data_IF_376055142207
#
_entry.id   IF_376055142207
#
_cell.length_a   1.000
_cell.length_b   1.000
_cell.length_c   1.000
_cell.angle_alpha   90.00
_cell.angle_beta   90.00
_cell.angle_gamma   90.00
#
_symmetry.space_group_name_H-M   'P 1'
#
loop_
_entity.id
_entity.type
_entity.pdbx_description
1 polymer ?
#
# COMPACT_ATOMS: atom_id res chain seq x y z
N UNK A 1 -33.79 31.99 -35.00
CA UNK A 1 -33.54 31.04 -33.78
C UNK A 1 -32.92 29.35 -34.29
N UNK A 2 -32.18 28.83 -32.73
CA UNK A 2 -31.93 28.17 -32.84
C UNK A 2 -31.85 27.03 -33.32
N UNK A 3 -30.77 25.82 -33.10
CA UNK A 3 -29.47 25.79 -32.87
C UNK A 3 -29.06 24.32 -33.22
N UNK A 4 -27.71 24.28 -33.05
CA UNK A 4 -26.83 23.27 -33.47
C UNK A 4 -26.66 22.23 -32.25
N UNK A 5 -27.22 21.22 -32.02
CA UNK A 5 -26.48 20.10 -31.39
C UNK A 5 -24.99 20.25 -31.49
N UNK A 6 -24.69 20.57 -30.12
CA UNK A 6 -23.10 19.84 -29.78
C UNK A 6 -23.05 18.71 -29.14
N UNK A 7 -22.72 17.95 -29.79
CA UNK A 7 -22.31 16.19 -29.41
C UNK A 7 -21.01 16.48 -28.37
N UNK A 8 -20.87 15.64 -27.36
CA UNK A 8 -19.44 16.10 -26.28
C UNK A 8 -19.11 14.70 -26.86
N UNK A 9 -17.33 15.15 -27.47
CA UNK A 9 -16.74 13.99 -27.28
C UNK A 9 -15.88 13.94 -26.28
N UNK A 10 -15.95 13.42 -25.71
CA UNK A 10 -14.47 12.94 -24.64
C UNK A 10 -13.24 12.48 -25.21
N UNK A 11 -11.83 13.39 -25.00
CA UNK A 11 -11.05 13.18 -25.80
C UNK A 11 -10.47 11.99 -24.63
N UNK A 12 -9.76 10.71 -24.55
CA UNK A 12 -9.46 10.07 -23.72
C UNK A 12 -7.84 10.14 -24.41
N UNK A 13 -7.02 10.48 -23.04
CA UNK A 13 -5.77 10.09 -22.64
C UNK A 13 -4.57 10.98 -24.22
N UNK A 14 -3.75 11.42 -23.10
CA UNK A 14 -2.36 11.65 -22.92
C UNK A 14 -1.90 12.96 -22.72
N UNK A 15 -0.29 12.43 -21.69
CA UNK A 15 0.63 12.95 -20.97
C UNK A 15 0.38 14.30 -20.16
N UNK A 16 1.28 14.54 -19.57
CA UNK A 16 1.74 15.62 -18.68
C UNK A 16 1.75 17.29 -19.55
N UNK A 17 0.87 17.89 -18.45
CA UNK A 17 0.17 19.23 -18.40
C UNK A 17 1.02 19.70 -17.39
N UNK A 18 2.56 20.35 -18.04
CA UNK A 18 2.99 21.75 -17.74
C UNK A 18 2.36 22.62 -17.50
N UNK A 19 2.96 23.22 -16.03
CA UNK A 19 1.98 24.51 -15.87
C UNK A 19 1.95 25.63 -16.41
N UNK A 20 0.81 26.39 -16.47
CA UNK A 20 1.14 27.92 -17.28
C UNK A 20 1.03 28.83 -15.92
N UNK A 21 1.90 29.28 -16.00
CA UNK A 21 1.67 30.88 -14.88
C UNK A 21 1.63 31.96 -15.66
N UNK A 22 0.03 32.24 -15.77
CA UNK A 22 0.09 33.42 -15.98
C UNK A 22 -0.35 34.19 -14.71
N UNK A 23 0.57 35.54 -14.88
CA UNK A 23 0.47 36.85 -14.03
C UNK A 23 -0.11 37.92 -13.96
N UNK A 24 -1.79 38.00 -13.23
CA UNK A 24 -2.50 38.91 -14.00
C UNK A 24 -1.78 40.29 -13.00
N UNK A 25 -1.43 41.30 -13.53
CA UNK A 25 -0.44 42.66 -13.12
C UNK A 25 -1.44 43.77 -12.77
N UNK A 26 -2.33 42.89 -11.84
CA UNK A 26 -3.72 44.30 -10.79
C UNK A 26 -4.36 43.82 -9.40
N UNK A 27 -4.10 42.55 -9.01
CA UNK A 27 -4.17 42.18 -8.17
C UNK A 27 -3.11 41.32 -7.56
N UNK A 28 -2.25 41.82 -6.63
CA UNK A 28 -1.15 40.91 -5.68
C UNK A 28 -1.49 39.25 -5.39
N UNK A 29 -2.49 38.79 -5.95
CA UNK A 29 -2.86 37.04 -5.77
C UNK A 29 -2.03 35.74 -6.29
N UNK A 30 -1.25 35.59 -5.33
CA UNK A 30 -0.71 33.45 -5.88
C UNK A 30 -1.48 33.25 -6.34
N UNK A 31 -2.24 33.00 -7.57
CA UNK A 31 -3.30 31.93 -7.68
C UNK A 31 -2.14 30.36 -7.58
N UNK A 32 -2.35 29.78 -6.91
CA UNK A 32 -1.52 28.35 -6.67
C UNK A 32 -2.39 27.65 -7.61
N UNK A 33 -1.28 27.27 -8.46
CA UNK A 33 -2.00 26.34 -9.57
C UNK A 33 -2.56 24.65 -9.17
N UNK A 34 -3.61 24.24 -9.46
CA UNK A 34 -4.14 22.65 -9.29
C UNK A 34 -3.28 21.78 -10.40
N UNK A 35 -2.31 21.18 -9.36
CA UNK A 35 -1.32 20.48 -9.86
C UNK A 35 -1.70 19.32 -9.92
N UNK A 36 -1.88 18.56 -11.15
CA UNK A 36 -2.77 17.23 -11.31
C UNK A 36 -1.73 16.32 -11.66
N UNK A 37 -1.36 15.46 -11.03
CA UNK A 37 -0.02 14.45 -10.81
C UNK A 37 -1.21 12.94 -11.41
N UNK A 38 -0.92 12.05 -11.97
CA UNK A 38 -1.06 10.84 -12.60
C UNK A 38 -0.70 9.82 -11.03
N UNK A 39 -1.06 9.11 -10.28
CA UNK A 39 -0.62 8.29 -9.11
C UNK A 39 -1.26 7.25 -9.59
N UNK A 40 -1.11 5.68 -8.73
CA UNK A 40 -1.29 4.62 -8.18
C UNK A 40 -1.89 4.64 -7.10
N UNK A 41 -3.29 4.08 -7.13
CA UNK A 41 -3.72 3.91 -5.44
C UNK A 41 -3.87 2.41 -5.56
N UNK A 42 -3.48 1.72 -4.49
CA UNK A 42 -3.33 0.15 -3.95
C UNK A 42 -5.02 -0.41 -3.47
N UNK A 43 -5.60 -1.10 -4.36
CA UNK A 43 -6.37 -1.90 -3.86
C UNK A 43 -6.24 -3.21 -3.56
N UNK A 44 -7.35 -4.20 -2.40
CA UNK A 44 -6.74 -5.14 -2.00
C UNK A 44 -7.64 -5.81 -3.41
N UNK A 45 -7.02 -6.89 -3.96
CA UNK A 45 -7.17 -7.58 -4.71
C UNK A 45 -7.38 -9.23 -4.45
N UNK A 46 -8.62 -9.81 -5.10
CA UNK A 46 -8.95 -10.99 -4.84
C UNK A 46 -7.69 -12.14 -4.92
N UNK A 47 -6.62 -11.60 -5.15
CA UNK A 47 -5.24 -12.29 -4.85
C UNK A 47 -5.29 -12.56 -3.77
N UNK A 48 -4.89 -10.70 -2.91
CA UNK A 48 -4.69 -11.52 -1.45
C UNK A 48 -5.49 -12.16 -0.44
N UNK A 49 -6.36 -12.54 -0.88
CA UNK A 49 -7.42 -12.93 -0.29
C UNK A 49 -7.04 -14.67 -0.19
N UNK A 50 -6.81 -14.94 -1.38
CA UNK A 50 -6.23 -16.39 -2.15
C UNK A 50 -5.42 -16.31 -0.86
N UNK A 51 -3.93 -15.53 -1.03
CA UNK A 51 -3.07 -15.46 -0.30
C UNK A 51 -2.98 -15.83 1.30
N UNK A 52 -4.24 -15.35 1.94
CA UNK A 52 -4.81 -14.91 3.03
C UNK A 52 -4.82 -16.92 3.19
N UNK A 53 -5.86 -17.21 2.48
CA UNK A 53 -6.54 -18.89 2.68
C UNK A 53 -5.43 -19.53 2.66
N UNK A 54 -3.96 -19.64 1.71
CA UNK A 54 -2.59 -20.26 1.28
C UNK A 54 -2.19 -20.26 2.65
N UNK A 55 -1.76 -19.12 3.90
CA UNK A 55 -1.67 -19.00 4.73
C UNK A 55 -2.00 -19.88 5.96
N UNK A 56 -3.70 -19.69 6.01
CA UNK A 56 -4.73 -20.47 6.84
C UNK A 56 -4.48 -21.79 6.64
N UNK A 57 -4.35 -22.35 5.43
CA UNK A 57 -3.99 -23.60 4.76
C UNK A 57 -3.00 -24.50 5.38
N UNK A 58 -1.51 -23.62 5.24
CA UNK A 58 -0.17 -24.00 5.85
C UNK A 58 -0.50 -23.95 7.12
N UNK A 59 -0.83 -23.29 7.78
CA UNK A 59 -0.62 -23.06 9.32
C UNK A 59 -1.59 -24.64 10.06
N UNK A 60 -2.41 -25.42 9.22
CA UNK A 60 -3.32 -26.16 9.55
C UNK A 60 -2.17 -27.49 9.35
N UNK A 61 -1.79 -27.22 8.15
CA UNK A 61 -0.80 -28.62 7.85
C UNK A 61 0.31 -28.31 8.66
N UNK A 62 0.82 -27.17 9.47
CA UNK A 62 2.01 -27.22 10.29
C UNK A 62 1.63 -27.89 11.58
N UNK A 63 0.29 -27.08 12.02
CA UNK A 63 -0.17 -27.51 13.30
C UNK A 63 -0.64 -29.28 13.59
N UNK A 64 -0.81 -30.07 12.53
CA UNK A 64 -1.23 -31.54 12.50
C UNK A 64 0.19 -31.84 11.85
N UNK A 65 1.23 -31.57 11.73
CA UNK A 65 2.55 -32.04 11.31
C UNK A 65 3.30 -31.92 12.80
N UNK A 66 3.02 -31.08 13.64
CA UNK A 66 3.48 -30.63 15.24
C UNK A 66 2.68 -31.63 15.47
N UNK A 67 1.61 -32.26 15.83
CA UNK A 67 1.18 -33.17 16.35
C UNK A 67 1.44 -34.43 16.26
N UNK A 68 1.80 -34.67 15.35
CA UNK A 68 2.30 -36.08 14.77
C UNK A 68 4.11 -35.96 15.15
N UNK A 69 4.30 -35.15 15.21
CA UNK A 69 5.64 -35.55 16.12
C UNK A 69 5.91 -35.47 17.05
N UNK A 70 4.70 -35.29 18.01
CA UNK A 70 4.26 -35.29 19.47
C UNK A 70 4.24 -36.80 19.86
N UNK A 71 3.00 -37.33 18.93
CA UNK A 71 2.73 -38.34 19.33
C UNK A 71 3.84 -39.51 19.43
N UNK A 72 4.93 -39.75 18.85
CA UNK A 72 6.02 -40.61 19.06
C UNK A 72 6.82 -40.64 20.78
N UNK A 73 6.45 -39.11 21.33
CA UNK A 73 6.59 -39.30 22.97
C UNK A 73 5.63 -40.65 23.74
N UNK A 74 4.78 -41.12 23.24
CA UNK A 74 4.15 -41.98 24.50
C UNK A 74 4.06 -43.08 23.86
N UNK A 75 5.27 -43.57 22.68
CA UNK A 75 5.36 -44.91 22.52
C UNK A 75 6.32 -45.76 22.98
N UNK A 76 6.33 -46.78 23.62
CA UNK A 76 7.55 -47.81 23.99
C UNK A 76 9.01 -47.32 23.69
N UNK A 77 10.07 -47.06 24.12
CA UNK A 77 11.41 -47.09 23.45
C UNK A 77 11.49 -47.63 22.16
N UNK A 78 11.33 -48.63 21.97
CA UNK A 78 11.77 -49.29 20.90
C UNK A 78 10.92 -48.96 19.13
N UNK A 79 9.80 -48.74 19.73
CA UNK A 79 8.45 -48.05 18.93
C UNK A 79 8.78 -46.74 18.19
N UNK A 80 9.62 -46.24 19.27
CA UNK A 80 9.55 -44.82 19.31
C UNK A 80 11.03 -44.11 18.30
N UNK A 81 11.74 -45.61 18.83
CA UNK A 81 12.91 -45.25 17.99
C UNK A 81 12.66 -45.73 16.24
N UNK A 82 12.05 -46.63 16.82
CA UNK A 82 11.39 -46.61 14.79
C UNK A 82 10.75 -45.49 14.16
N UNK A 83 9.64 -45.18 15.27
CA UNK A 83 8.80 -44.42 14.80
C UNK A 83 9.75 -42.74 14.17
N UNK A 84 10.54 -42.50 15.01
CA UNK A 84 11.38 -41.27 14.56
C UNK A 84 12.70 -41.15 13.30
N UNK A 85 13.08 -42.35 13.37
CA UNK A 85 13.87 -43.19 12.26
C UNK A 85 13.36 -43.59 11.05
N UNK A 86 12.37 -43.85 10.89
CA UNK A 86 12.27 -44.18 9.62
C UNK A 86 10.68 -43.08 8.98
N UNK A 87 9.73 -43.59 10.16
CA UNK A 87 8.47 -42.86 9.67
C UNK A 87 7.92 -41.13 9.38
N UNK A 88 9.17 -40.38 10.73
CA UNK A 88 8.96 -38.93 10.82
C UNK A 88 9.58 -38.66 9.42
N UNK A 89 11.08 -39.24 8.80
CA UNK A 89 11.59 -38.52 8.11
C UNK A 89 10.99 -38.78 6.67
N UNK A 90 10.63 -39.40 6.29
CA UNK A 90 9.77 -40.03 5.16
C UNK A 90 8.85 -38.82 4.58
N UNK A 91 7.68 -38.44 6.09
CA UNK A 91 6.50 -37.90 6.14
C UNK A 91 6.47 -36.65 6.62
N UNK A 92 6.64 -36.50 7.59
CA UNK A 92 6.80 -35.43 8.43
C UNK A 92 7.47 -34.60 8.08
N UNK A 93 8.99 -34.48 7.75
CA UNK A 93 9.76 -33.37 7.18
C UNK A 93 9.16 -33.08 5.62
N UNK A 94 8.44 -33.68 5.29
CA UNK A 94 8.41 -33.16 3.77
C UNK A 94 7.02 -32.18 3.78
N UNK A 95 5.90 -32.51 5.08
CA UNK A 95 4.77 -31.44 5.00
C UNK A 95 5.33 -30.50 5.84
N UNK A 96 6.24 -30.66 6.71
CA UNK A 96 6.41 -29.31 7.78
C UNK A 96 7.47 -28.60 6.69
N UNK A 97 8.32 -28.82 5.78
CA UNK A 97 8.91 -27.99 4.92
C UNK A 97 8.09 -27.24 3.88
N UNK A 98 6.91 -28.40 3.64
CA UNK A 98 6.22 -27.81 2.46
C UNK A 98 5.39 -26.94 3.21
N UNK A 99 4.51 -26.89 4.25
CA UNK A 99 4.15 -25.92 4.52
C UNK A 99 4.58 -24.59 4.97
N UNK A 100 5.83 -24.66 5.80
CA UNK A 100 6.79 -23.32 5.73
C UNK A 100 6.55 -22.36 3.87
N UNK A 101 7.26 -23.29 3.13
CA UNK A 101 7.46 -22.47 1.63
C UNK A 101 5.83 -22.00 1.52
N UNK A 102 4.67 -23.15 1.66
CA UNK A 102 3.34 -22.79 1.34
C UNK A 102 2.83 -21.33 1.79
N UNK A 103 3.39 -21.28 3.47
CA UNK A 103 3.04 -20.08 4.39
C UNK A 103 3.85 -18.96 3.55
N UNK A 104 5.19 -19.27 3.52
CA UNK A 104 5.69 -18.03 2.70
C UNK A 104 5.56 -17.41 1.34
N UNK A 105 5.34 -18.63 0.95
CA UNK A 105 4.03 -18.08 -0.77
C UNK A 105 2.85 -17.09 -0.58
N UNK A 106 1.97 -18.00 0.46
CA UNK A 106 0.91 -17.42 0.75
C UNK A 106 1.40 -15.47 1.28
N UNK A 107 2.29 -15.83 2.29
CA UNK A 107 2.33 -14.25 2.61
C UNK A 107 2.96 -13.21 1.53
N UNK A 108 3.95 -13.74 0.47
CA UNK A 108 4.00 -13.16 -0.53
C UNK A 108 2.93 -12.61 -1.51
N UNK A 109 1.57 -13.86 -1.47
CA UNK A 109 0.77 -13.36 -2.45
C UNK A 109 -0.48 -12.48 -2.07
N UNK A 110 -0.58 -12.56 -0.46
CA UNK A 110 -1.76 -12.02 0.42
C UNK A 110 -1.08 -10.21 0.12
N UNK A 111 0.58 -9.83 0.26
CA UNK A 111 1.04 -8.62 -0.10
C UNK A 111 0.59 -8.12 -1.82
N UNK A 112 0.05 -8.65 -2.42
CA UNK A 112 0.02 -8.21 -3.81
C UNK A 112 -0.84 -7.67 -3.67
N UNK A 113 -1.35 -6.15 -3.99
CA UNK A 113 -2.42 -5.13 -4.09
C UNK A 113 -2.71 -4.94 -5.63
N UNK A 114 -3.66 -4.46 -5.95
CA UNK A 114 -3.65 -4.11 -7.22
C UNK A 114 -3.43 -3.05 -7.69
N UNK A 115 -2.45 -2.27 -8.39
CA UNK A 115 -2.38 -0.34 -8.30
C UNK A 115 -3.47 -0.32 -10.21
N UNK A 116 -4.11 0.74 -9.54
CA UNK A 116 -5.31 1.38 -10.26
C UNK A 116 -4.71 3.35 -10.70
N UNK A 117 -4.79 3.44 -11.72
CA UNK A 117 -4.34 4.93 -12.03
C UNK A 117 -5.23 6.14 -11.85
N UNK A 118 -4.93 7.18 -11.15
CA UNK A 118 -6.12 7.88 -11.11
C UNK A 118 -5.13 9.39 -11.15
N UNK A 119 -6.34 10.42 -11.43
CA UNK A 119 -5.90 11.68 -11.35
C UNK A 119 -5.82 12.10 -9.58
N UNK A 120 -4.76 12.62 -9.33
CA UNK A 120 -4.26 13.28 -7.86
C UNK A 120 -4.56 14.92 -8.02
N UNK A 121 -5.36 15.64 -7.20
CA UNK A 121 -5.21 17.08 -7.46
C UNK A 121 -4.72 17.64 -5.91
N UNK A 122 -3.78 18.12 -5.87
CA UNK A 122 -3.10 18.85 -5.31
C UNK A 122 -4.04 20.27 -4.82
N UNK A 123 -4.48 20.79 -3.49
CA UNK A 123 -4.86 22.18 -3.38
C UNK A 123 -4.22 22.46 -2.37
N UNK A 124 -4.27 24.07 -2.17
CA UNK A 124 -3.44 24.59 -1.00
C UNK A 124 -3.73 23.89 0.58
N UNK A 125 -5.28 23.21 0.73
CA UNK A 125 -6.06 23.21 1.87
C UNK A 125 -6.11 21.89 1.89
N UNK A 126 -5.49 21.23 1.04
CA UNK A 126 -5.73 19.41 1.09
C UNK A 126 -5.53 18.93 -0.29
N UNK A 127 -5.75 17.39 -0.16
CA UNK A 127 -5.30 16.87 -1.38
C UNK A 127 -6.55 15.82 -1.68
N UNK A 128 -6.84 15.81 -3.54
CA UNK A 128 -8.28 15.00 -3.82
C UNK A 128 -7.64 14.02 -4.78
N UNK A 129 -8.66 12.61 -4.32
CA UNK A 129 -8.05 11.88 -5.38
C UNK A 129 -9.32 10.74 -5.63
N UNK A 130 -9.69 9.79 -6.74
CA UNK A 130 -10.79 9.28 -6.86
C UNK A 130 -10.21 7.46 -6.15
N UNK A 131 -10.79 7.27 -5.40
CA UNK A 131 -10.72 5.74 -4.59
C UNK A 131 -11.91 4.86 -4.66
N UNK A 132 -11.38 3.89 -5.35
CA UNK A 132 -12.44 2.98 -5.89
C UNK A 132 -13.67 3.51 -6.59
N UNK A 133 -13.72 4.83 -7.01
CA UNK A 133 -14.96 5.33 -7.55
C UNK A 133 -16.07 6.38 -7.00
N UNK A 134 -14.87 6.93 -6.12
CA UNK A 134 -15.39 7.71 -4.56
C UNK A 134 -14.24 8.87 -4.65
N UNK A 135 -14.96 10.06 -4.75
CA UNK A 135 -13.71 11.24 -4.51
C UNK A 135 -13.37 11.50 -2.78
N UNK A 136 -12.10 11.14 -2.84
CA UNK A 136 -12.10 11.15 -1.19
C UNK A 136 -11.14 12.67 -1.36
N UNK A 137 -11.59 13.54 -0.33
CA UNK A 137 -11.14 14.65 -0.23
C UNK A 137 -10.43 14.49 1.23
N UNK A 138 -9.15 14.89 1.11
CA UNK A 138 -8.37 15.04 2.18
C UNK A 138 -7.70 16.29 2.99
N UNK A 139 -8.56 17.22 3.82
CA UNK A 139 -8.08 18.30 4.52
C UNK A 139 -6.62 18.34 5.04
N UNK A 140 -5.57 19.00 5.14
CA UNK A 140 -4.25 19.19 5.57
C UNK A 140 -4.39 18.74 7.02
N UNK A 141 -5.54 19.16 7.48
CA UNK A 141 -5.84 19.37 9.12
C UNK A 141 -5.66 17.61 9.73
N UNK A 142 -6.67 16.74 8.61
CA UNK A 142 -6.60 15.40 8.85
C UNK A 142 -5.78 14.58 8.70
N UNK A 143 -4.69 15.23 7.71
CA UNK A 143 -3.49 14.56 7.59
C UNK A 143 -2.35 13.87 8.98
N UNK A 144 -2.44 13.15 9.47
CA UNK A 144 -1.50 12.67 10.71
C UNK A 144 0.08 12.58 9.80
N UNK A 145 0.16 11.77 9.05
CA UNK A 145 1.85 11.33 8.71
C UNK A 145 1.71 10.97 7.08
N UNK A 146 2.61 11.49 6.52
CA UNK A 146 2.99 11.11 5.11
C UNK A 146 3.92 10.41 5.48
N UNK A 147 4.15 8.48 5.22
CA UNK A 147 5.61 8.29 5.03
C UNK A 147 6.03 7.41 3.35
N UNK A 148 7.00 7.05 3.07
CA UNK A 148 7.83 7.13 1.67
C UNK A 148 8.38 5.45 2.26
N UNK A 149 8.34 4.67 1.41
CA UNK A 149 8.65 3.28 1.09
C UNK A 149 9.55 3.17 -0.62
N UNK A 150 10.59 3.26 -0.55
CA UNK A 150 11.73 2.79 -2.11
C UNK A 150 11.18 1.34 -2.11
N UNK A 151 10.35 1.22 -3.18
CA UNK A 151 10.64 -0.38 -3.17
C UNK A 151 12.13 -0.43 -4.30
N UNK A 152 12.90 -1.59 -4.13
CA UNK A 152 14.18 -2.09 -4.39
C UNK A 152 13.59 -1.97 -6.00
N UNK A 153 13.01 -2.44 -6.45
CA UNK A 153 12.86 -2.90 -7.87
C UNK A 153 12.29 -1.77 -8.82
N UNK A 154 11.20 -0.65 -8.27
CA UNK A 154 10.82 -0.02 -9.06
C UNK A 154 11.00 1.66 -8.88
N UNK A 155 10.64 2.30 -9.92
CA UNK A 155 11.14 3.71 -10.37
C UNK A 155 9.77 4.12 -9.60
N UNK A 156 8.72 3.82 -9.17
CA UNK A 156 8.12 4.61 -8.29
C UNK A 156 8.14 4.45 -6.86
N UNK A 157 7.67 5.08 -5.74
CA UNK A 157 7.53 5.23 -4.68
C UNK A 157 6.39 4.90 -4.03
N UNK A 158 6.23 4.03 -2.71
CA UNK A 158 4.91 4.11 -1.90
C UNK A 158 5.08 4.98 -0.74
N UNK A 159 4.04 5.64 -1.12
CA UNK A 159 3.32 6.39 -0.27
C UNK A 159 2.55 6.57 0.72
N UNK A 160 2.48 6.67 1.95
CA UNK A 160 1.20 5.97 2.80
C UNK A 160 0.81 7.10 3.16
N UNK A 161 -0.76 8.01 3.27
CA UNK A 161 -1.15 8.90 4.15
C UNK A 161 -1.83 8.66 4.89
N UNK A 162 -1.65 8.81 6.68
CA UNK A 162 -2.15 8.39 7.39
C UNK A 162 -2.67 9.81 7.95
N UNK A 163 -4.25 9.53 8.46
CA UNK A 163 -4.78 10.09 8.57
C UNK A 163 -5.49 10.39 10.07
N UNK A 164 -5.94 11.11 10.82
CA UNK A 164 -6.30 11.25 12.41
C UNK A 164 -7.30 9.71 12.52
N UNK A 165 -8.47 9.52 11.50
CA UNK A 165 -9.20 8.54 11.62
C UNK A 165 -9.12 7.54 11.49
N UNK A 166 -7.86 6.91 11.53
CA UNK A 166 -7.20 5.40 11.42
C UNK A 166 -6.83 5.09 9.88
N UNK A 167 -7.78 5.90 8.71
CA UNK A 167 -7.80 6.00 7.87
C UNK A 167 -6.51 5.60 6.91
N UNK A 168 -5.71 4.72 6.43
CA UNK A 168 -4.31 5.07 5.72
C UNK A 168 -4.45 4.65 4.26
N UNK A 169 -4.11 5.75 3.54
CA UNK A 169 -3.98 5.60 1.78
C UNK A 169 -2.78 5.26 1.56
N UNK A 170 -2.83 4.14 0.26
CA UNK A 170 -1.46 3.24 0.07
C UNK A 170 -1.46 3.75 -0.81
N UNK A 171 -0.90 4.55 -1.63
CA UNK A 171 -0.22 5.14 -3.08
C UNK A 171 0.87 5.13 -3.60
N UNK A 172 1.10 4.84 -5.17
CA UNK A 172 2.27 5.01 -5.75
C UNK A 172 2.34 6.31 -6.69
N UNK A 173 3.64 6.56 -6.68
CA UNK A 173 3.89 7.91 -7.70
C UNK A 173 5.42 8.27 -7.93
N UNK A 174 5.66 8.86 -8.87
CA UNK A 174 7.16 9.02 -9.08
C UNK A 174 7.57 10.13 -8.34
N UNK A 175 9.31 9.86 -8.06
CA UNK A 175 9.58 10.41 -7.24
C UNK A 175 9.60 12.06 -7.28
N UNK A 176 9.71 12.71 -8.17
CA UNK A 176 9.71 14.28 -8.52
C UNK A 176 8.37 14.64 -7.57
N UNK A 177 7.06 13.44 -7.92
CA UNK A 177 6.00 14.50 -7.87
C UNK A 177 5.74 14.09 -6.31
N UNK A 178 6.66 12.70 -5.47
CA UNK A 178 6.28 12.50 -4.35
C UNK A 178 7.29 13.26 -3.52
N UNK A 179 7.94 13.95 -3.86
CA UNK A 179 9.15 15.35 -3.62
C UNK A 179 7.78 16.49 -3.41
N UNK A 180 7.11 16.81 -3.88
CA UNK A 180 6.21 18.18 -4.10
C UNK A 180 4.77 17.75 -3.28
N UNK A 181 4.55 16.96 -3.60
CA UNK A 181 3.95 16.62 -2.01
C UNK A 181 4.55 16.47 -0.82
N UNK A 182 5.60 16.02 -0.26
CA UNK A 182 6.11 15.83 1.16
C UNK A 182 6.50 17.59 0.78
N UNK A 183 6.88 18.29 0.40
CA UNK A 183 7.47 19.58 0.85
C UNK A 183 6.24 20.63 0.67
N UNK A 184 4.47 20.31 0.25
CA UNK A 184 3.19 20.69 0.51
C UNK A 184 2.76 20.72 1.66
N UNK A 185 3.18 19.68 2.41
CA UNK A 185 2.57 18.70 3.69
C UNK A 185 3.56 19.28 4.73
N UNK A 186 4.93 19.64 4.21
CA UNK A 186 6.43 19.46 5.45
C UNK A 186 5.30 20.28 6.83
N UNK A 187 5.04 21.53 6.50
CA UNK A 187 5.03 22.28 7.69
C UNK A 187 3.50 21.88 8.36
N UNK A 188 2.42 21.41 8.08
CA UNK A 188 1.67 20.37 8.55
C UNK A 188 2.15 19.19 9.23
N UNK A 189 3.32 18.43 8.81
CA UNK A 189 3.83 17.18 9.53
C UNK A 189 4.86 17.38 10.31
N UNK A 190 5.57 18.84 10.29
CA UNK A 190 6.83 18.98 11.72
C UNK A 190 5.55 20.24 12.46
N UNK A 191 5.45 19.90 13.46
CA UNK A 191 5.45 20.78 14.77
C UNK A 191 7.28 20.87 15.17
N UNK A 192 7.37 22.10 14.75
CA UNK A 192 9.25 22.19 14.92
C UNK A 192 9.74 22.05 16.69
N UNK A 193 10.16 21.17 16.59
CA UNK A 193 11.05 21.07 18.38
C UNK A 193 12.40 21.56 17.86
N UNK A 194 12.83 22.84 18.59
CA UNK A 194 14.05 23.29 18.86
C UNK A 194 15.46 22.14 18.28
N UNK A 195 15.29 20.93 18.04
CA UNK A 195 16.52 20.35 18.25
C UNK A 195 16.13 18.96 17.17
N UNK A 196 16.34 19.43 16.23
CA UNK A 196 16.56 17.98 14.98
C UNK A 196 15.51 17.19 14.51
N UNK A 197 15.48 16.33 13.68
CA UNK A 197 14.59 15.41 13.29
C UNK A 197 14.38 14.35 14.24
N UNK A 198 13.33 14.49 14.89
CA UNK A 198 12.79 13.33 15.74
C UNK A 198 11.70 12.82 15.18
N UNK A 199 11.81 11.43 14.69
CA UNK A 199 10.36 10.57 14.75
C UNK A 199 9.28 10.63 15.83
N UNK A 200 8.33 11.32 15.55
CA UNK A 200 7.15 10.65 16.48
C UNK A 200 6.71 9.44 16.91
N UNK A 201 7.57 8.93 17.96
CA UNK A 201 6.56 8.02 18.93
C UNK A 201 5.77 8.35 19.71
N UNK A 202 4.64 8.15 19.51
CA UNK A 202 3.77 8.31 21.10
C UNK A 202 3.21 6.98 20.86
N UNK A 203 2.86 6.30 21.68
CA UNK A 203 2.39 5.28 22.35
C UNK A 203 0.91 4.87 22.29
#
# INVERSE_FOLDING_TARGET
>A
MRGGKQTLVCPRTVHSSTVKVQINDSDNQVIYLEETVSIEYGTDNWLAKTGLLLILVAMVIFVITLYILGTGKNLPIDASIFYYGTIIPQHVYFFFSGSLVLGWIGLKVSDIKKWTETDFHLFENGIEFDWEGQVVKLKKEKILKISYKKLFLSKKLRVQIKTIGIKSYLLRMNRNDSEILFQAFKDSLFKETPFGLQKINME
#
